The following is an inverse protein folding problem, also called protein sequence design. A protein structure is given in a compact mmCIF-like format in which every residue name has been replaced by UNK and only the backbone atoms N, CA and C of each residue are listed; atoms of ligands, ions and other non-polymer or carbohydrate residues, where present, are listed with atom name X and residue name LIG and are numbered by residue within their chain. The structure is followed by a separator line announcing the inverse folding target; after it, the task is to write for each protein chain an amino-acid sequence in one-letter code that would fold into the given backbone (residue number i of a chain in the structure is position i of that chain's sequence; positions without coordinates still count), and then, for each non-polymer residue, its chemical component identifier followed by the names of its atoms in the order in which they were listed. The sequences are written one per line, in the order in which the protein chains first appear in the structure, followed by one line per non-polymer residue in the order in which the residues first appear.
data_IF_455095304422
#
_entry.id   IF_455095304422
#
_cell.length_a   1.000
_cell.length_b   1.000
_cell.length_c   1.000
_cell.angle_alpha   90.00
_cell.angle_beta   90.00
_cell.angle_gamma   90.00
#
_symmetry.space_group_name_H-M   'P 1'
#
loop_
_entity.id
_entity.type
_entity.pdbx_description
1 polymer ?
#
# COMPACT_ATOMS: atom_id res chain seq x y z
N UNK A 1 -9.17 -8.93 1.02
CA UNK A 1 -8.39 -7.14 1.05
C UNK A 1 -7.13 -7.50 1.30
N UNK A 2 -6.46 -7.64 2.00
CA UNK A 2 -4.59 -7.77 1.41
C UNK A 2 -4.74 -8.15 0.12
N UNK A 3 -5.02 -9.08 -0.71
CA UNK A 3 -5.08 -9.41 -2.00
C UNK A 3 -5.16 -8.14 -2.85
N UNK A 4 -6.61 -7.09 -2.69
CA UNK A 4 -7.10 -6.58 -3.38
C UNK A 4 -6.21 -5.10 -3.36
N UNK A 5 -5.80 -4.64 -1.72
CA UNK A 5 -4.53 -3.89 -1.76
C UNK A 5 -3.29 -4.19 -2.00
N UNK A 6 -3.00 -4.92 -1.70
CA UNK A 6 -1.39 -5.70 -2.22
C UNK A 6 -1.72 -5.50 -4.02
N UNK A 7 -2.81 -6.05 -4.70
CA UNK A 7 -3.11 -6.23 -6.02
C UNK A 7 -3.27 -4.11 -6.35
N UNK A 8 -3.66 -3.47 -5.93
CA UNK A 8 -3.27 -2.19 -6.41
C UNK A 8 -2.49 -1.38 -6.07
N UNK A 9 -1.56 -1.86 -5.30
CA UNK A 9 -0.03 -1.29 -4.65
C UNK A 9 1.08 -2.35 -5.15
N UNK A 10 0.04 -3.40 -5.76
CA UNK A 10 1.19 -3.93 -7.04
C UNK A 10 0.57 -3.77 -8.47
N UNK A 11 -0.67 -3.13 -8.33
CA UNK A 11 -0.63 -2.77 -10.03
C UNK A 11 -0.32 -1.34 -10.21
N UNK A 12 0.02 -0.60 -8.97
CA UNK A 12 1.19 0.51 -9.06
C UNK A 12 2.33 0.04 -9.18
N UNK A 13 2.76 -0.69 -8.21
CA UNK A 13 4.03 -0.91 -8.75
C UNK A 13 4.96 -2.12 -9.88
N UNK A 14 3.87 -2.67 -10.89
CA UNK A 14 3.89 -3.56 -11.84
C UNK A 14 3.52 -2.49 -12.64
N UNK A 15 2.46 -1.84 -12.80
CA UNK A 15 2.05 -0.28 -13.42
C UNK A 15 3.32 0.64 -13.14
N UNK A 16 4.01 0.73 -12.37
CA UNK A 16 5.46 1.31 -11.90
C UNK A 16 6.58 1.29 -12.87
N UNK A 17 6.49 -0.63 -13.50
CA UNK A 17 7.34 -1.09 -14.39
C UNK A 17 6.32 -1.17 -16.14
N UNK A 18 5.62 -0.67 -16.61
CA UNK A 18 4.88 -0.88 -17.53
C UNK A 18 4.54 0.69 -18.18
N UNK A 19 4.83 1.73 -18.94
CA UNK A 19 4.48 2.18 -19.66
C UNK A 19 3.08 2.21 -20.78
N UNK A 20 2.44 1.34 -20.03
CA UNK A 20 1.59 0.85 -21.32
C UNK A 20 0.33 1.75 -21.19
N UNK A 21 -0.03 2.71 -22.33
CA UNK A 21 -1.57 3.00 -21.88
C UNK A 21 -2.27 1.80 -21.81
N UNK A 22 -3.18 1.79 -20.86
CA UNK A 22 -4.27 1.13 -20.17
C UNK A 22 -5.07 0.56 -21.28
N UNK A 23 -5.15 -0.43 -21.00
CA UNK A 23 -5.52 -1.31 -22.07
C UNK A 23 -7.19 -1.42 -21.42
N UNK A 24 -8.11 -0.66 -21.53
CA UNK A 24 -9.67 -0.55 -21.54
C UNK A 24 -10.25 -2.24 -22.16
N UNK A 25 -9.74 -2.46 -23.26
CA UNK A 25 -10.34 -4.31 -23.49
C UNK A 25 -9.92 -5.04 -22.25
N UNK A 26 -8.59 -5.23 -22.01
CA UNK A 26 -7.75 -6.11 -20.57
C UNK A 26 -8.70 -5.84 -19.52
N UNK A 27 -9.02 -4.74 -18.69
CA UNK A 27 -9.37 -4.06 -17.66
C UNK A 27 -11.19 -4.81 -17.83
N UNK A 28 -12.02 -4.45 -18.91
CA UNK A 28 -13.27 -5.07 -19.20
C UNK A 28 -13.65 -6.47 -19.36
N UNK A 29 -12.41 -6.98 -19.88
CA UNK A 29 -12.07 -8.88 -20.20
C UNK A 29 -11.81 -9.01 -17.86
N UNK A 30 -10.99 -7.96 -17.41
CA UNK A 30 -10.89 -8.35 -16.05
C UNK A 30 -12.28 -8.49 -15.15
N UNK A 31 -12.83 -7.45 -15.38
CA UNK A 31 -14.19 -6.96 -14.63
C UNK A 31 -15.06 -7.80 -14.92
N UNK A 32 -15.58 -8.20 -16.42
CA UNK A 32 -16.14 -9.35 -16.74
C UNK A 32 -15.56 -10.75 -16.06
N UNK A 33 -14.94 -11.07 -15.87
CA UNK A 33 -14.33 -12.41 -14.87
C UNK A 33 -14.82 -12.30 -13.53
N UNK A 34 -14.60 -10.91 -13.17
CA UNK A 34 -14.95 -11.01 -11.64
C UNK A 34 -16.28 -10.90 -10.99
N UNK A 35 -16.70 -9.80 -12.08
CA UNK A 35 -18.81 -9.64 -11.59
C UNK A 35 -19.44 -10.89 -11.74
N UNK A 36 -18.88 -11.52 -13.15
CA UNK A 36 -19.53 -12.96 -13.84
C UNK A 36 -19.14 -14.35 -12.52
N UNK A 37 -18.01 -14.04 -11.77
CA UNK A 37 -17.60 -15.32 -10.68
C UNK A 37 -18.76 -14.85 -9.43
N UNK A 38 -18.65 -13.71 -9.34
CA UNK A 38 -19.90 -13.33 -7.76
C UNK A 38 -21.18 -12.92 -8.37
N UNK A 39 -21.87 -13.55 -9.59
CA UNK A 39 -23.52 -13.20 -10.09
C UNK A 39 -23.87 -11.60 -10.23
N UNK A 40 -22.87 -10.77 -10.78
CA UNK A 40 -22.60 -9.56 -10.80
C UNK A 40 -22.64 -9.18 -12.17
N UNK A 41 -22.90 -9.62 -13.34
CA UNK A 41 -22.57 -9.28 -14.66
C UNK A 41 -23.45 -7.81 -15.40
N UNK A 42 -24.62 -7.66 -14.46
CA UNK A 42 -25.16 -6.44 -14.47
C UNK A 42 -24.14 -5.53 -14.20
N UNK A 43 -23.41 -5.33 -13.69
CA UNK A 43 -22.53 -3.97 -12.66
C UNK A 43 -21.02 -3.70 -13.48
N UNK A 44 -20.94 -4.96 -14.65
CA UNK A 44 -19.89 -5.08 -15.70
C UNK A 44 -19.25 -3.30 -15.85
N UNK A 45 -20.48 -2.61 -16.39
CA UNK A 45 -19.71 -1.31 -17.35
C UNK A 45 -19.97 -0.21 -16.29
N UNK A 46 -20.71 -0.44 -15.20
CA UNK A 46 -20.22 0.41 -13.96
C UNK A 46 -19.23 0.42 -13.34
N UNK A 47 -18.64 -0.94 -13.08
CA UNK A 47 -17.07 -1.18 -12.35
C UNK A 47 -16.04 -0.74 -13.37
N UNK A 48 -16.01 -0.49 -14.93
CA UNK A 48 -15.42 -0.29 -15.86
C UNK A 48 -14.99 1.22 -16.24
N UNK A 49 -16.28 1.89 -15.72
CA UNK A 49 -16.47 3.25 -15.60
C UNK A 49 -15.85 3.66 -14.43
N UNK A 50 -16.18 3.66 -13.45
CA UNK A 50 -15.83 3.52 -12.31
C UNK A 50 -14.35 3.26 -12.10
N UNK A 51 -13.99 2.50 -12.20
CA UNK A 51 -12.06 2.52 -12.70
C UNK A 51 -10.94 3.56 -13.92
N UNK A 52 -12.34 4.10 -14.94
CA UNK A 52 -11.63 5.19 -15.63
C UNK A 52 -12.13 6.52 -15.14
N UNK A 53 -13.07 6.51 -14.30
CA UNK A 53 -13.39 7.83 -13.55
C UNK A 53 -12.33 7.84 -12.53
N UNK A 54 -11.99 6.75 -11.72
CA UNK A 54 -10.86 7.19 -10.80
C UNK A 54 -9.38 7.65 -11.82
N UNK A 55 -8.98 6.96 -12.39
CA UNK A 55 -7.36 7.40 -12.72
C UNK A 55 -7.76 8.67 -13.61
N UNK A 56 -8.63 9.41 -14.20
CA UNK A 56 -9.09 10.64 -14.44
C UNK A 56 -9.23 11.75 -13.20
N UNK A 57 -9.75 11.27 -12.09
CA UNK A 57 -10.31 11.50 -10.66
C UNK A 57 -8.64 11.89 -9.79
N UNK A 58 -7.89 10.84 -10.13
CA UNK A 58 -6.61 11.16 -9.35
C UNK A 58 -5.68 11.44 -10.04
N UNK A 59 -6.09 11.56 -11.51
CA UNK A 59 -4.75 12.69 -12.57
C UNK A 59 -4.99 13.99 -12.59
N UNK A 60 -6.24 14.49 -12.12
CA UNK A 60 -6.10 16.03 -11.93
C UNK A 60 -5.87 16.39 -10.13
N UNK A 61 -5.32 15.37 -9.11
CA UNK A 61 -5.06 15.82 -8.05
C UNK A 61 -3.05 15.69 -7.86
N UNK A 62 -3.04 15.04 -8.77
CA UNK A 62 -1.59 14.74 -8.63
C UNK A 62 -0.50 14.32 -10.49
N UNK A 63 0.61 14.71 -9.86
CA UNK A 63 0.94 14.27 -10.84
C UNK A 63 1.60 13.02 -11.55
N UNK A 64 0.94 12.39 -12.49
CA UNK A 64 0.66 11.11 -12.91
C UNK A 64 1.84 10.57 -13.43
N UNK A 65 2.62 11.68 -14.14
CA UNK A 65 4.37 11.44 -14.70
C UNK A 65 5.56 11.17 -13.85
N UNK A 66 5.03 11.91 -12.62
CA UNK A 66 5.75 11.99 -11.69
C UNK A 66 6.49 10.38 -11.23
N UNK A 67 5.74 9.63 -10.79
CA UNK A 67 6.24 8.18 -10.68
C UNK A 67 6.95 7.65 -11.88
N UNK A 68 6.48 7.77 -13.22
CA UNK A 68 7.43 7.63 -14.54
C UNK A 68 8.50 8.26 -14.58
N UNK A 69 8.85 9.30 -14.26
CA UNK A 69 10.07 9.91 -14.60
C UNK A 69 11.05 9.48 -13.14
N UNK A 70 10.23 9.22 -12.14
CA UNK A 70 10.76 8.95 -10.44
C UNK A 70 11.55 7.55 -11.18
N UNK A 71 10.77 6.23 -11.74
CA UNK A 71 11.65 5.05 -12.06
C UNK A 71 13.13 5.25 -12.59
N UNK A 72 12.81 6.20 -13.66
CA UNK A 72 13.37 6.29 -14.90
C UNK A 72 14.95 7.16 -14.36
N UNK A 73 14.84 7.57 -13.43
CA UNK A 73 16.09 8.65 -12.67
C UNK A 73 16.97 7.63 -11.51
N UNK A 74 18.09 8.13 -12.00
CA UNK A 74 19.16 7.42 -10.53
C UNK A 74 18.44 7.67 -9.08
N UNK A 75 18.91 6.94 -8.45
CA UNK A 75 18.23 6.64 -7.32
C UNK A 75 18.76 8.47 -5.94
N UNK A 76 19.75 8.77 -6.26
CA UNK A 76 19.76 10.07 -5.53
C UNK A 76 18.89 11.10 -6.15
N UNK A 77 18.60 11.10 -7.54
CA UNK A 77 17.33 12.34 -7.81
C UNK A 77 16.12 11.95 -7.17
N UNK A 78 15.81 10.82 -7.18
CA UNK A 78 14.22 10.54 -6.78
C UNK A 78 13.68 11.10 -5.39
N UNK A 79 14.32 11.41 -4.41
CA UNK A 79 14.05 12.02 -2.91
C UNK A 79 13.18 13.14 -3.63
N UNK A 80 13.69 14.21 -4.66
CA UNK A 80 12.85 15.30 -4.81
C UNK A 80 11.66 15.16 -5.22
N UNK A 81 11.57 14.62 -6.29
CA UNK A 81 10.64 13.97 -7.35
C UNK A 81 9.56 13.49 -6.30
N UNK A 82 10.15 12.61 -5.84
CA UNK A 82 8.97 11.72 -5.06
C UNK A 82 8.20 13.13 -3.56
N UNK A 83 9.42 13.45 -3.03
CA UNK A 83 8.49 14.37 -2.00
C UNK A 83 7.52 15.46 -2.86
N UNK A 84 8.21 16.00 -4.44
CA UNK A 84 6.72 16.96 -5.27
C UNK A 84 5.64 16.30 -5.20
N UNK A 85 5.78 15.00 -5.43
CA UNK A 85 4.91 13.87 -5.64
C UNK A 85 3.85 13.72 -4.13
N UNK A 86 4.67 13.56 -3.40
CA UNK A 86 3.42 13.05 -2.12
C UNK A 86 3.02 14.30 -1.40
N UNK A 87 3.57 16.00 -1.95
CA UNK A 87 3.44 17.24 -1.04
C UNK A 87 1.98 17.43 -1.45
N UNK A 88 1.72 17.57 -3.24
CA UNK A 88 0.67 17.74 -4.35
C UNK A 88 -0.19 17.07 -3.82
N UNK A 89 -0.37 15.44 -3.55
CA UNK A 89 -1.28 14.64 -3.34
C UNK A 89 -2.00 15.26 -1.77
N UNK A 90 -0.40 15.19 -0.77
CA UNK A 90 -1.34 15.65 0.27
C UNK A 90 -2.18 17.08 0.35
N UNK A 91 -1.99 17.81 -0.37
CA UNK A 91 -2.28 19.07 -0.63
C UNK A 91 -4.05 18.64 -0.88
N UNK A 92 -4.20 17.86 -2.05
CA UNK A 92 -5.12 17.28 -2.64
C UNK A 92 -5.88 15.93 -1.25
N UNK A 93 -5.76 16.21 -0.64
CA UNK A 93 -6.04 14.28 0.24
C UNK A 93 -7.57 13.74 -0.01
N UNK A 94 -8.36 15.13 0.43
CA UNK A 94 -9.64 14.98 0.75
C UNK A 94 -10.60 14.51 -0.91
N UNK A 95 -10.01 15.07 -1.47
CA UNK A 95 -10.27 14.62 -3.25
C UNK A 95 -9.58 13.50 -3.60
N UNK A 96 -8.36 12.80 -3.22
CA UNK A 96 -8.09 11.74 -3.71
C UNK A 96 -8.58 10.67 -2.73
N UNK A 97 -8.84 10.87 -1.62
CA UNK A 97 -9.91 10.08 -1.13
C UNK A 97 -10.84 9.78 -1.33
N UNK A 98 -11.73 10.97 -1.71
CA UNK A 98 -13.34 10.37 -2.39
C UNK A 98 -13.12 9.66 -3.98
N UNK A 99 -11.73 10.38 -4.55
CA UNK A 99 -11.59 9.01 -5.99
C UNK A 99 -11.43 7.80 -5.41
N UNK A 100 -10.88 7.58 -4.41
CA UNK A 100 -10.67 6.11 -4.19
C UNK A 100 -12.06 5.54 -3.57
N UNK A 101 -12.56 6.25 -2.44
CA UNK A 101 -13.87 5.48 -2.04
C UNK A 101 -14.92 5.79 -3.40
N UNK A 102 -14.90 6.38 -4.35
CA UNK A 102 -15.62 6.14 -5.23
C UNK A 102 -15.44 5.15 -6.12
N UNK A 103 -14.34 4.67 -6.48
CA UNK A 103 -14.11 3.44 -7.25
C UNK A 103 -14.22 2.36 -6.43
N UNK A 104 -14.02 2.52 -5.38
CA UNK A 104 -14.20 1.10 -4.29
C UNK A 104 -15.26 0.53 -4.13
N UNK A 105 -16.57 1.83 -4.51
CA UNK A 105 -18.21 1.71 -4.67
C UNK A 105 -18.46 1.03 -5.85
N UNK A 106 -17.62 1.21 -6.80
CA UNK A 106 -18.10 0.80 -8.30
C UNK A 106 -17.81 -0.65 -8.31
N UNK A 107 -16.51 -0.73 -7.65
CA UNK A 107 -15.88 -2.07 -8.20
C UNK A 107 -16.64 -3.75 -6.94
N UNK A 108 -17.01 -2.86 -5.76
CA UNK A 108 -17.54 -3.80 -4.80
C UNK A 108 -19.15 -4.61 -5.33
N UNK A 109 -19.68 -4.02 -6.47
CA UNK A 109 -20.43 -5.77 -6.82
C UNK A 109 -20.06 -6.48 -7.53
N UNK A 110 -18.51 -6.32 -7.95
CA UNK A 110 -18.31 -7.27 -8.58
C UNK A 110 -16.89 -7.77 -7.91
N UNK A 111 -16.75 -7.84 -6.28
CA UNK A 111 -15.84 -8.21 -5.10
C UNK A 111 -16.50 -9.47 -4.80
N UNK A 112 -15.50 -10.13 -3.84
CA UNK A 112 -15.67 -11.32 -3.21
C UNK A 112 -16.61 -10.91 -2.27
N UNK A 113 -17.66 -11.92 -2.03
CA UNK A 113 -18.95 -11.23 -0.44
C UNK A 113 -17.96 -10.90 0.77
N UNK A 114 -16.87 -11.66 0.98
CA UNK A 114 -16.15 -11.43 2.18
C UNK A 114 -15.40 -10.35 2.27
N UNK A 115 -15.13 -9.49 0.95
CA UNK A 115 -14.62 -8.11 1.14
C UNK A 115 -15.37 -7.18 0.71
N UNK A 116 -16.75 -7.31 0.07
CA UNK A 116 -18.15 -6.98 0.30
C UNK A 116 -18.14 -6.23 1.94
N UNK A 117 -18.36 -7.26 2.79
CA UNK A 117 -18.73 -7.04 4.26
C UNK A 117 -17.22 -6.43 4.78
N UNK A 118 -16.23 -5.93 4.23
CA UNK A 118 -15.29 -5.42 4.88
C UNK A 118 -15.03 -4.29 3.74
N UNK A 119 -16.07 -3.55 3.24
CA UNK A 119 -15.48 -2.25 2.01
C UNK A 119 -15.18 -1.37 3.06
N UNK A 120 -15.94 -0.93 4.43
CA UNK A 120 -15.87 0.40 5.01
C UNK A 120 -14.47 0.21 5.32
N UNK A 121 -13.93 -1.18 5.91
CA UNK A 121 -12.93 -1.16 6.75
C UNK A 121 -11.34 -1.10 5.77
N UNK A 122 -11.88 -1.66 3.98
CA UNK A 122 -10.77 -0.95 3.62
C UNK A 122 -11.03 0.46 2.91
N UNK A 123 -11.75 1.57 2.94
CA UNK A 123 -12.00 2.87 3.30
C UNK A 123 -11.45 3.47 4.05
N UNK A 124 -11.90 2.66 5.38
CA UNK A 124 -10.81 3.20 6.24
C UNK A 124 -9.56 3.15 6.38
N UNK A 125 -8.74 1.91 5.82
CA UNK A 125 -7.39 2.10 5.75
C UNK A 125 -6.80 2.82 4.96
N UNK A 126 -7.44 3.58 3.67
CA UNK A 126 -7.24 3.72 3.11
C UNK A 126 -6.65 5.36 3.41
N UNK A 127 -8.01 6.08 4.28
CA UNK A 127 -8.19 7.07 4.67
C UNK A 127 -6.66 7.22 5.74
N UNK A 128 -6.33 5.87 6.42
CA UNK A 128 -5.38 6.59 7.81
C UNK A 128 -4.13 6.10 6.72
N UNK A 129 -4.01 5.38 5.43
CA UNK A 129 -2.35 5.49 5.15
C UNK A 129 -2.37 7.11 4.95
N UNK A 130 -2.86 7.42 3.55
CA UNK A 130 -3.09 9.04 3.66
C UNK A 130 -2.58 9.93 4.86
N UNK A 131 -3.62 9.56 5.28
CA UNK A 131 -3.14 10.58 6.83
C UNK A 131 -1.69 10.24 7.51
N UNK A 132 -1.37 9.25 7.57
CA UNK A 132 0.25 8.86 7.75
C UNK A 132 1.16 9.42 6.86
N UNK A 133 0.93 9.23 5.64
CA UNK A 133 1.72 10.27 4.71
C UNK A 133 2.21 11.40 4.71
N UNK A 134 0.38 12.31 5.02
CA UNK A 134 0.31 13.40 4.78
C UNK A 134 0.16 14.30 5.76
N UNK A 135 0.71 13.51 7.27
CA UNK A 135 0.44 14.07 8.27
C UNK A 135 1.40 15.07 8.51
N UNK A 136 1.40 16.34 9.10
CA UNK A 136 2.08 17.58 9.42
C UNK A 136 2.81 17.63 8.54
N UNK A 137 1.64 17.78 6.62
CA UNK A 137 2.17 18.37 5.24
C UNK A 137 3.00 17.40 5.25
N UNK A 138 2.83 16.39 5.41
CA UNK A 138 3.84 15.22 4.83
C UNK A 138 5.30 15.33 5.55
N UNK A 139 5.59 15.70 6.94
CA UNK A 139 6.41 16.18 7.62
C UNK A 139 7.10 14.94 7.76
N UNK A 140 6.57 13.54 8.28
CA UNK A 140 7.28 12.62 8.78
C UNK A 140 7.54 11.92 7.60
N UNK A 141 7.23 12.05 6.48
CA UNK A 141 7.24 11.47 4.81
C UNK A 141 8.66 12.04 4.30
N UNK A 142 8.62 13.45 4.90
CA UNK A 142 9.39 14.50 3.97
C UNK A 142 11.04 14.37 4.53
N UNK A 143 11.07 14.24 6.49
CA UNK A 143 12.04 13.88 7.37
C UNK A 143 13.00 11.94 6.88
N UNK A 144 11.71 11.17 6.68
CA UNK A 144 12.25 10.11 5.90
C UNK A 144 12.96 9.94 4.55
N UNK A 145 12.83 10.71 3.96
CA UNK A 145 13.04 10.66 2.68
C UNK A 145 14.58 11.84 3.22
N UNK A 146 14.21 12.70 3.68
CA UNK A 146 15.72 13.50 3.80
C UNK A 146 17.04 12.85 4.72
N UNK A 147 16.66 11.91 5.75
CA UNK A 147 17.29 11.38 6.11
C UNK A 147 17.56 10.30 5.54
N UNK A 148 17.85 9.82 4.65
CA UNK A 148 18.62 9.17 3.57
C UNK A 148 17.74 7.71 3.62
N UNK A 149 16.36 7.35 4.24
CA UNK A 149 15.83 6.23 4.06
C UNK A 149 16.47 5.13 3.00
N UNK A 150 15.94 5.82 1.78
CA UNK A 150 16.38 5.31 0.28
C UNK A 150 17.54 4.89 0.20
N UNK A 151 18.56 5.26 0.58
CA UNK A 151 20.26 4.95 0.00
C UNK A 151 20.09 3.82 1.59
N UNK A 152 19.40 4.32 2.24
CA UNK A 152 19.76 2.75 3.57
C UNK A 152 18.88 1.54 3.27
N UNK A 153 17.70 1.48 2.86
CA UNK A 153 16.41 0.94 2.40
C UNK A 153 17.77 -0.32 1.06
N UNK A 154 18.20 0.86 0.41
CA UNK A 154 19.15 -0.22 -0.73
C UNK A 154 20.35 -0.73 -0.45
N UNK A 155 21.12 -0.32 0.73
CA UNK A 155 21.94 -0.61 1.09
C UNK A 155 21.86 -2.29 2.07
N UNK A 156 20.50 -1.76 2.97
CA UNK A 156 19.67 -3.10 3.14
C UNK A 156 19.22 -4.23 2.32
N UNK A 157 18.97 -3.81 1.15
CA UNK A 157 18.39 -4.87 0.19
C UNK A 157 17.97 -6.33 0.66
N UNK A 158 19.55 -7.15 1.02
CA UNK A 158 19.97 -8.08 1.15
C UNK A 158 19.07 -8.87 2.43
N UNK A 159 19.56 -7.60 3.76
CA UNK A 159 18.95 -8.34 5.14
C UNK A 159 17.30 -8.44 4.77
N UNK A 160 16.91 -6.96 4.02
CA UNK A 160 15.14 -7.27 3.45
C UNK A 160 14.47 -8.35 3.09
N UNK A 161 15.31 -8.70 2.03
CA UNK A 161 15.10 -10.00 1.32
C UNK A 161 15.21 -11.42 2.04
N UNK A 162 16.07 -11.36 3.04
CA UNK A 162 16.22 -12.21 3.81
C UNK A 162 15.22 -12.32 4.97
N UNK A 163 14.50 -11.54 5.58
CA UNK A 163 13.25 -11.24 6.16
C UNK A 163 11.97 -11.98 5.67
N UNK A 164 11.67 -11.87 4.41
CA UNK A 164 10.76 -12.95 3.52
C UNK A 164 11.46 -14.31 3.24
N UNK A 165 12.35 -15.04 4.23
CA UNK A 165 12.76 -16.07 3.42
C UNK A 165 11.54 -16.78 5.01
N UNK A 166 11.11 -16.18 5.79
CA UNK A 166 10.42 -17.19 6.70
C UNK A 166 9.14 -17.62 6.04
N UNK A 167 8.20 -16.62 5.29
CA UNK A 167 6.93 -16.75 4.15
C UNK A 167 7.29 -17.60 3.25
N UNK A 168 8.56 -17.74 2.51
CA UNK A 168 8.93 -18.81 1.72
C UNK A 168 8.82 -20.43 2.05
N UNK A 169 9.20 -20.50 3.04
CA UNK A 169 8.74 -22.08 3.92
C UNK A 169 7.44 -22.50 4.40
N UNK A 170 6.25 -21.55 3.90
CA UNK A 170 5.12 -21.46 4.22
C UNK A 170 4.59 -22.57 2.76
N UNK A 171 4.73 -23.79 2.57
CA UNK A 171 4.59 -24.33 1.27
C UNK A 171 3.07 -24.08 1.23
N UNK A 172 2.02 -23.97 1.58
CA UNK A 172 0.75 -23.69 1.02
C UNK A 172 -0.07 -22.44 1.61
N UNK A 173 0.39 -21.13 0.96
CA UNK A 173 -0.29 -20.01 1.75
C UNK A 173 -1.79 -19.93 2.12
N UNK A 174 -2.55 -20.86 1.11
CA UNK A 174 -3.80 -21.21 0.80
C UNK A 174 -4.05 -22.24 2.37
N UNK A 175 -3.66 -22.73 2.73
CA UNK A 175 -4.28 -23.47 4.30
C UNK A 175 -3.79 -22.95 5.45
N UNK A 176 -2.78 -22.14 5.23
CA UNK A 176 -2.32 -21.54 6.98
C UNK A 176 -3.56 -21.13 7.37
N UNK A 177 -3.34 -21.31 8.86
CA UNK A 177 -4.76 -20.55 9.71
C UNK A 177 -4.34 -19.08 9.86
N UNK A 178 -5.50 -18.08 10.20
CA UNK A 178 -5.39 -17.04 10.38
C UNK A 178 -4.48 -16.68 11.57
N UNK A 179 -4.11 -17.37 12.66
CA UNK A 179 -3.11 -16.97 13.74
C UNK A 179 -1.60 -17.39 13.12
N UNK A 180 -1.29 -18.04 12.05
CA UNK A 180 -0.24 -18.71 11.39
C UNK A 180 -0.29 -17.53 10.30
N UNK A 181 -1.08 -17.40 9.31
CA UNK A 181 -0.57 -16.18 8.79
C UNK A 181 -0.46 -14.91 9.53
N UNK A 182 -0.94 -13.84 11.09
CA UNK A 182 0.04 -13.62 11.20
C UNK A 182 0.67 -13.34 12.07
N UNK A 183 1.20 -14.42 12.65
CA UNK A 183 2.42 -14.49 13.05
C UNK A 183 3.67 -14.02 12.30
N UNK A 184 3.54 -15.29 11.08
CA UNK A 184 4.83 -14.72 9.95
C UNK A 184 4.58 -13.24 9.49
N UNK A 185 3.44 -12.73 8.95
CA UNK A 185 3.56 -10.98 8.84
C UNK A 185 4.16 -10.41 10.09
N UNK A 186 4.05 -11.30 11.63
CA UNK A 186 4.36 -10.41 12.56
C UNK A 186 5.96 -10.08 12.59
N UNK A 187 6.68 -11.50 12.10
CA UNK A 187 7.87 -11.80 12.29
C UNK A 187 8.62 -11.32 11.12
N UNK A 188 8.00 -11.15 9.89
CA UNK A 188 8.65 -10.55 8.77
C UNK A 188 8.60 -8.55 8.76
N UNK A 189 7.66 -8.10 9.62
CA UNK A 189 7.60 -6.82 9.89
C UNK A 189 8.56 -6.65 10.80
N UNK A 190 8.51 -7.13 11.83
CA UNK A 190 9.70 -6.88 12.66
C UNK A 190 11.08 -7.02 12.36
N UNK A 191 11.28 -8.58 11.71
CA UNK A 191 12.81 -8.60 10.91
C UNK A 191 12.95 -7.19 10.08
N UNK A 192 12.08 -6.89 9.37
CA UNK A 192 12.29 -5.53 8.29
C UNK A 192 12.38 -4.60 9.49
N UNK A 193 11.84 -4.48 10.21
CA UNK A 193 12.20 -3.24 11.30
C UNK A 193 12.85 -3.11 11.59
N UNK A 194 13.82 -3.97 12.70
CA UNK A 194 15.03 -4.05 12.57
C UNK A 194 16.34 -4.68 11.84
N UNK A 195 16.23 -4.72 11.10
CA UNK A 195 16.97 -4.63 10.15
C UNK A 195 17.48 -3.04 9.16
N UNK A 196 16.30 -1.88 9.45
CA UNK A 196 16.40 -0.70 9.24
C UNK A 196 16.87 -0.07 10.31
N UNK A 197 16.69 -0.67 12.15
CA UNK A 197 17.09 0.38 13.01
C UNK A 197 18.86 0.11 12.82
N UNK A 198 19.11 -0.54 12.24
CA UNK A 198 20.88 -0.06 11.51
C UNK A 198 20.86 1.29 10.71
N UNK A 199 20.04 1.63 10.12
CA UNK A 199 20.03 2.73 9.44
C UNK A 199 20.68 3.47 10.26
N UNK A 200 21.32 5.00 9.95
CA UNK A 200 22.06 6.29 10.31
C UNK A 200 21.18 7.38 10.89
N UNK A 201 19.62 7.05 10.70
CA UNK A 201 18.71 8.18 11.04
C UNK A 201 17.40 6.96 12.01
N UNK A 202 17.29 7.39 13.27
CA UNK A 202 15.86 6.59 13.63
C UNK A 202 14.69 6.88 12.81
N UNK A 203 14.26 7.95 11.75
CA UNK A 203 13.42 8.06 11.39
C UNK A 203 13.09 7.06 10.03
N UNK A 204 13.98 6.44 9.92
CA UNK A 204 13.93 5.08 8.82
C UNK A 204 12.75 3.85 9.52
N UNK A 205 13.44 3.69 10.60
CA UNK A 205 12.59 2.50 11.20
C UNK A 205 11.28 2.92 11.59
N UNK A 206 11.10 4.03 12.46
CA UNK A 206 9.84 4.81 12.61
C UNK A 206 9.04 5.22 11.61
N UNK A 207 9.62 5.51 10.59
CA UNK A 207 8.40 5.63 9.51
C UNK A 207 8.01 4.35 9.01
N UNK A 208 8.91 2.94 8.69
CA UNK A 208 8.21 1.61 8.23
C UNK A 208 7.73 1.48 9.37
N UNK A 209 8.12 1.16 10.61
CA UNK A 209 6.75 1.03 11.62
C UNK A 209 5.69 1.34 11.83
N UNK A 210 5.62 2.82 11.73
CA UNK A 210 4.30 3.18 11.50
C UNK A 210 3.86 2.83 10.18
N UNK A 211 4.26 2.45 9.25
CA UNK A 211 3.34 1.95 7.78
C UNK A 211 2.58 0.38 7.74
N UNK A 212 3.33 0.01 8.78
CA UNK A 212 3.21 -1.80 8.91
C UNK A 212 2.05 -1.72 9.71
N UNK A 213 2.16 -0.78 11.07
CA UNK A 213 1.00 -0.76 11.80
C UNK A 213 -0.17 -0.22 11.25
N UNK A 214 -0.17 1.11 10.45
CA UNK A 214 -1.27 1.72 10.13
C UNK A 214 -1.87 0.71 8.93
N UNK A 215 -1.55 -0.31 8.11
CA UNK A 215 -1.81 -1.38 6.58
C UNK A 215 -2.11 -2.43 7.80
N UNK A 216 -1.80 -2.83 8.87
CA UNK A 216 -2.69 -3.82 9.34
C UNK A 216 -3.23 -3.57 10.47
N UNK A 217 -3.46 -2.85 10.97
CA UNK A 217 -4.58 -2.13 12.00
C UNK A 217 -6.01 -2.45 11.58
N UNK A 218 -6.38 -2.81 10.61
CA UNK A 218 -7.29 -2.94 10.08
C UNK A 218 -7.68 -4.81 10.06
N UNK A 219 -6.67 -5.33 10.14
CA UNK A 219 -6.47 -6.56 9.64
C UNK A 219 -6.68 -7.49 10.91
N UNK A 220 -7.53 -8.65 10.77
CA UNK A 220 -7.44 -9.92 12.22
C UNK A 220 -6.32 -9.80 12.86
N UNK A 221 -4.87 -9.55 12.65
CA UNK A 221 -4.09 -9.65 12.96
C UNK A 221 -3.74 -8.69 14.22
N UNK A 222 -4.62 -9.30 15.71
CA UNK A 222 -3.47 -8.50 16.64
C UNK A 222 -2.73 -8.44 17.16
N UNK A 223 -1.48 -9.16 16.80
CA UNK A 223 -0.40 -9.11 16.87
C UNK A 223 0.81 -7.83 16.66
N UNK A 224 0.34 -6.89 16.04
CA UNK A 224 1.58 -5.78 15.96
C UNK A 224 0.69 -4.56 17.31
N UNK A 225 0.00 -4.62 18.19
CA UNK A 225 -0.55 -4.37 18.97
C UNK A 225 0.21 -5.18 20.55
N UNK A 226 1.03 -5.82 20.19
CA UNK A 226 1.86 -6.35 21.07
C UNK A 226 3.89 -5.67 21.22
N UNK A 227 3.50 -5.21 20.61
CA UNK A 227 5.17 -4.24 20.13
C UNK A 227 4.67 -3.14 21.26
N UNK A 228 3.73 -2.80 21.55
CA UNK A 228 3.21 -1.80 23.22
C UNK A 228 3.61 -2.24 23.96
N UNK A 229 3.96 -3.37 24.08
CA UNK A 229 3.92 -3.79 25.58
C UNK A 229 5.92 -3.90 25.82
N UNK A 230 6.16 -4.81 24.55
CA UNK A 230 7.75 -4.82 24.57
C UNK A 230 8.52 -3.05 25.04
N UNK A 231 7.80 -2.07 24.18
CA UNK A 231 8.42 -0.73 24.31
C UNK A 231 8.27 0.00 25.53
N UNK A 232 6.99 -0.16 26.14
CA UNK A 232 6.64 0.30 27.74
C UNK A 232 7.13 -0.18 28.53
N UNK A 233 7.50 -1.31 28.90
CA UNK A 233 8.59 -1.81 29.50
C UNK A 233 9.99 -1.69 29.50
N UNK A 234 10.21 -1.28 27.80
CA UNK A 234 12.15 -0.84 28.11
C UNK A 234 12.29 0.65 28.45
N UNK A 235 10.87 0.90 28.70
CA UNK A 235 10.57 2.53 28.59
C UNK A 235 11.12 2.78 30.77
N UNK A 236 10.67 1.80 31.57
CA UNK A 236 11.23 1.63 32.79
C UNK A 236 12.25 0.98 33.18
#
# INVERSE_FOLDING_TARGET
MWKFFAALMLIGVVAGRVTHPYNEARLREAMERECKKYGADDHVDKAVDGVMTFMNCVSNYTDHQALARISNMPNEDQPDELLNFVKLTCKNQAEINACFSNVIDAISPCSDPKEKDNIQVAKKSMMEMTDLFCKDNSKSFSEFINDGAFACIDDKVYDLVMCTSTIQHLDNYQTLTTEQACAAVGEVTSCIVTALESCPKPSTAAFVRALFRTTFKSTSCSILAEEENKIAVNKI
#
